data_IF_425255755524
#
_entry.id   IF_425255755524
#
_cell.length_a   1.000
_cell.length_b   1.000
_cell.length_c   1.000
_cell.angle_alpha   90.00
_cell.angle_beta   90.00
_cell.angle_gamma   90.00
#
_symmetry.space_group_name_H-M   'P 1'
#
loop_
_entity.id
_entity.type
_entity.pdbx_description
1 polymer ?
#
# COMPACT_ATOMS: atom_id res chain seq x y z
N UNK A 1 13.24 -16.16 -5.49
CA UNK A 1 13.97 -15.42 -5.86
C UNK A 1 15.48 -15.62 -4.62
N UNK A 2 16.56 -15.77 -4.72
CA UNK A 2 17.42 -14.70 -3.26
C UNK A 2 16.93 -13.82 -3.09
N UNK A 3 16.46 -13.31 -1.77
CA UNK A 3 15.93 -11.86 -1.36
C UNK A 3 16.76 -10.81 -1.91
N UNK A 4 18.13 -11.19 -1.98
CA UNK A 4 19.28 -10.35 -2.89
C UNK A 4 18.90 -9.66 -4.23
N UNK A 5 18.41 -10.62 -4.51
CA UNK A 5 17.67 -10.43 -6.34
C UNK A 5 16.80 -9.57 -6.28
N UNK A 6 16.08 -9.97 -5.55
CA UNK A 6 14.23 -9.21 -5.27
C UNK A 6 14.60 -8.00 -4.80
N UNK A 7 15.59 -7.73 -3.80
CA UNK A 7 15.98 -6.48 -3.54
C UNK A 7 16.45 -5.68 -4.44
N UNK A 8 17.72 -6.09 -5.30
CA UNK A 8 17.97 -5.17 -6.48
C UNK A 8 16.98 -4.94 -7.77
N UNK A 9 16.12 -5.89 -8.45
CA UNK A 9 14.86 -5.54 -9.14
C UNK A 9 14.33 -4.53 -8.51
N UNK A 10 14.07 -4.50 -7.06
CA UNK A 10 13.15 -3.46 -6.53
C UNK A 10 13.74 -1.83 -6.83
N UNK A 11 14.92 -1.97 -6.67
CA UNK A 11 15.77 -0.66 -6.69
C UNK A 11 16.19 -0.18 -8.22
N UNK A 12 15.77 -1.51 -9.35
CA UNK A 12 16.04 -0.63 -10.86
C UNK A 12 14.28 -0.36 -10.84
N UNK A 13 13.70 -1.32 -10.46
CA UNK A 13 12.18 -0.71 -10.93
C UNK A 13 11.86 0.84 -10.46
N UNK A 14 12.49 1.16 -8.77
CA UNK A 14 12.06 2.77 -8.43
C UNK A 14 13.22 3.50 -9.18
N UNK A 15 13.83 3.13 -9.34
CA UNK A 15 15.28 3.97 -10.31
C UNK A 15 14.02 4.36 -12.06
N UNK A 16 13.45 3.12 -12.43
CA UNK A 16 12.40 3.36 -13.58
C UNK A 16 11.31 4.39 -13.57
N UNK A 17 10.49 4.14 -12.53
CA UNK A 17 9.57 5.01 -12.09
C UNK A 17 10.05 6.54 -11.88
N UNK A 18 11.18 6.68 -11.07
CA UNK A 18 11.66 8.05 -11.13
C UNK A 18 12.18 8.51 -12.04
N UNK A 19 12.22 8.39 -12.83
CA UNK A 19 13.08 8.80 -14.28
C UNK A 19 11.70 8.91 -15.21
N UNK A 20 10.39 8.25 -14.95
CA UNK A 20 9.47 8.43 -15.40
C UNK A 20 8.41 9.15 -14.99
N UNK A 21 8.79 9.30 -14.03
CA UNK A 21 7.84 10.89 -13.20
C UNK A 21 8.73 12.17 -13.44
N UNK A 22 9.82 12.01 -13.53
CA UNK A 22 10.41 13.36 -14.09
C UNK A 22 9.88 14.01 -15.68
N UNK A 23 9.36 12.75 -16.25
CA UNK A 23 8.89 12.77 -17.44
C UNK A 23 7.19 12.97 -17.68
N UNK A 24 6.91 12.59 -17.16
CA UNK A 24 4.90 12.86 -16.57
C UNK A 24 4.88 14.06 -15.64
N UNK A 25 5.84 14.95 -15.34
CA UNK A 25 6.12 15.88 -14.75
C UNK A 25 5.78 17.26 -15.85
N UNK A 26 6.30 17.08 -16.57
CA UNK A 26 6.40 17.53 -17.83
C UNK A 26 5.42 17.10 -18.86
N UNK A 27 4.42 16.57 -18.63
CA UNK A 27 3.27 16.44 -19.82
C UNK A 27 3.25 15.17 -20.29
N UNK A 28 4.27 14.29 -20.42
CA UNK A 28 4.42 13.63 -21.15
C UNK A 28 3.39 12.15 -20.67
N UNK A 29 2.30 12.33 -21.42
CA UNK A 29 1.41 10.90 -21.17
C UNK A 29 1.99 9.58 -21.14
N UNK A 30 3.05 9.20 -22.14
CA UNK A 30 3.53 8.34 -22.32
C UNK A 30 4.00 7.90 -21.01
N UNK A 31 4.86 8.48 -20.44
CA UNK A 31 5.59 8.24 -19.12
C UNK A 31 4.99 8.16 -18.29
N UNK A 32 4.01 8.95 -17.43
CA UNK A 32 2.63 9.28 -16.88
C UNK A 32 2.31 7.21 -17.12
N UNK A 33 1.82 6.80 -18.72
CA UNK A 33 0.98 5.45 -18.31
C UNK A 33 2.11 4.23 -17.70
N UNK A 34 3.22 4.56 -18.48
CA UNK A 34 4.69 3.41 -17.82
C UNK A 34 4.61 3.94 -16.18
N UNK A 35 4.76 4.89 -15.66
CA UNK A 35 4.51 5.15 -14.39
C UNK A 35 3.36 4.39 -13.57
N UNK A 36 2.09 4.02 -14.07
CA UNK A 36 0.90 3.18 -13.46
C UNK A 36 1.13 2.30 -13.95
N UNK A 37 2.02 1.79 -14.99
CA UNK A 37 2.38 0.18 -15.35
C UNK A 37 3.31 -0.64 -14.67
N UNK A 38 4.33 0.26 -14.00
CA UNK A 38 5.62 -0.14 -12.91
C UNK A 38 4.66 0.12 -11.59
N UNK A 39 3.95 0.54 -11.13
CA UNK A 39 3.75 0.74 -10.08
C UNK A 39 3.17 -0.39 -9.57
N UNK A 40 2.24 -0.81 -10.86
CA UNK A 40 1.65 -2.15 -10.58
C UNK A 40 2.43 -3.39 -10.42
N UNK A 41 3.78 -3.35 -11.35
CA UNK A 41 4.79 -3.99 -11.03
C UNK A 41 5.83 -3.95 -9.89
N UNK A 42 6.10 -2.89 -9.06
CA UNK A 42 6.51 -2.74 -8.26
C UNK A 42 5.60 -3.20 -6.42
N UNK A 43 4.57 -3.62 -6.75
CA UNK A 43 3.12 -3.87 -5.63
C UNK A 43 3.41 -5.55 -5.64
N UNK A 44 3.64 -5.84 -7.03
CA UNK A 44 3.88 -7.50 -6.85
C UNK A 44 4.72 -8.44 -6.42
N UNK A 45 6.14 -7.28 -6.90
CA UNK A 45 7.66 -7.46 -6.42
C UNK A 45 7.88 -6.96 -5.34
N UNK A 46 6.98 -5.76 -4.39
CA UNK A 46 7.13 -5.36 -3.00
C UNK A 46 6.80 -6.87 -1.80
N UNK A 47 5.37 -7.25 -2.52
CA UNK A 47 4.65 -8.50 -2.00
C UNK A 47 5.73 -9.80 -1.86
N UNK A 48 6.35 -10.03 -2.93
CA UNK A 48 7.51 -11.01 -3.20
C UNK A 48 8.86 -10.98 -1.78
N UNK A 49 9.26 -9.91 -2.03
CA UNK A 49 10.57 -9.66 -1.25
C UNK A 49 10.14 -9.34 0.27
N UNK A 50 8.75 -8.79 0.75
CA UNK A 50 8.11 -8.72 1.80
C UNK A 50 7.92 -10.33 2.69
N UNK A 51 7.68 -11.36 1.67
CA UNK A 51 7.92 -12.71 1.74
C UNK A 51 9.02 -13.36 1.97
N UNK A 52 9.91 -13.46 1.10
CA UNK A 52 11.05 -13.58 0.89
C UNK A 52 11.99 -13.11 2.23
N UNK A 53 11.87 -11.58 2.54
CA UNK A 53 12.33 -11.05 3.76
C UNK A 53 11.96 -11.90 5.26
N UNK A 54 10.63 -11.95 5.71
CA UNK A 54 10.10 -12.77 6.00
C UNK A 54 10.64 -13.85 6.94
N UNK A 55 10.92 -14.81 5.38
CA UNK A 55 11.38 -16.21 5.33
C UNK A 55 12.68 -16.37 5.47
N UNK A 56 13.32 -15.71 5.26
CA UNK A 56 15.04 -14.91 5.33
C UNK A 56 15.26 -14.95 6.89
N UNK A 57 14.54 -14.06 7.70
CA UNK A 57 14.17 -13.99 9.38
C UNK A 57 14.56 -14.68 10.06
N UNK A 58 13.29 -15.38 9.24
CA UNK A 58 12.70 -17.46 10.19
C UNK A 58 13.93 -17.90 9.85
N UNK A 59 14.48 -18.19 8.68
CA UNK A 59 15.34 -19.37 8.31
C UNK A 59 17.17 -18.90 8.76
N UNK A 60 17.24 -17.95 10.09
CA UNK A 60 18.10 -16.75 10.33
C UNK A 60 19.26 -16.41 9.90
N UNK A 61 18.89 -16.16 8.75
CA UNK A 61 19.64 -15.77 7.38
C UNK A 61 19.95 -14.00 7.78
N UNK A 62 19.22 -13.61 8.43
CA UNK A 62 19.41 -12.54 9.21
C UNK A 62 19.81 -12.40 10.44
N UNK A 63 20.06 -12.95 11.30
CA UNK A 63 20.43 -12.24 11.95
C UNK A 63 21.34 -11.61 12.40
N UNK A 64 21.14 -10.39 12.72
CA UNK A 64 21.86 -9.17 12.84
C UNK A 64 22.64 -9.79 14.32
N UNK A 65 24.36 -9.12 14.32
CA UNK A 65 24.75 -8.61 15.49
C UNK A 65 23.96 -8.45 17.17
N UNK A 66 23.64 -8.90 17.63
CA UNK A 66 22.82 -8.71 19.07
C UNK A 66 23.57 -7.02 19.22
N UNK A 67 22.44 -6.13 19.28
CA UNK A 67 23.10 -4.91 19.93
C UNK A 67 23.29 -4.96 21.33
N UNK A 68 24.59 -4.74 21.77
CA UNK A 68 25.15 -5.07 23.07
C UNK A 68 24.31 -4.33 24.12
N UNK A 69 23.37 -5.25 25.36
CA UNK A 69 22.14 -5.18 26.10
C UNK A 69 23.00 -3.84 27.08
N UNK A 70 22.41 -2.94 26.88
CA UNK A 70 23.01 -2.09 27.97
C UNK A 70 22.11 -2.29 29.51
N UNK A 71 22.81 -3.11 30.26
CA UNK A 71 22.23 -3.32 31.25
C UNK A 71 22.10 -2.00 32.31
N UNK A 72 20.48 -1.44 32.26
CA UNK A 72 20.34 -0.64 33.29
C UNK A 72 19.92 -1.35 35.09
N UNK A 73 20.71 -1.15 35.38
CA UNK A 73 20.08 -1.29 36.73
C UNK A 73 19.15 -1.09 37.48
N UNK A 74 17.76 -3.04 38.13
CA UNK A 74 17.33 -3.01 39.06
C UNK A 74 17.01 -1.63 40.25
N UNK A 75 15.97 -0.80 39.70
CA UNK A 75 15.17 -0.16 40.96
C UNK A 75 13.76 -0.83 41.33
N UNK A 76 13.62 -2.12 41.81
CA UNK A 76 12.85 -2.56 42.76
C UNK A 76 12.21 -0.84 43.57
N UNK A 77 10.54 -0.64 43.51
CA UNK A 77 10.09 -0.94 44.59
C UNK A 77 8.45 -0.68 44.22
N UNK A 78 7.31 -1.40 44.40
CA UNK A 78 6.42 -0.70 45.34
C UNK A 78 4.89 -0.32 44.05
N UNK A 79 3.98 -1.53 43.50
CA UNK A 79 2.55 -0.92 43.54
C UNK A 79 1.87 -1.32 44.62
N UNK A 80 0.85 -0.23 45.70
CA UNK A 80 -0.15 -0.47 44.75
C UNK A 80 -1.53 0.02 44.96
N UNK A 81 -2.86 0.03 44.24
CA UNK A 81 -4.11 0.51 44.49
C UNK A 81 -4.41 1.52 43.28
N UNK A 82 -5.38 0.94 42.55
CA UNK A 82 -7.08 1.04 43.09
C UNK A 82 -7.27 1.83 42.58
N UNK A 83 -8.01 2.77 41.66
CA UNK A 83 -9.79 2.19 41.44
C UNK A 83 -10.12 3.54 40.16
N UNK A 84 -11.31 2.46 39.60
CA UNK A 84 -11.49 3.09 38.28
C UNK A 84 -12.76 4.36 37.91
N UNK A 85 -12.36 5.24 36.74
CA UNK A 85 -12.83 5.97 36.66
C UNK A 85 -13.95 5.22 35.39
N UNK A 86 -15.23 5.69 36.00
CA UNK A 86 -16.82 5.25 35.39
C UNK A 86 -17.21 6.80 34.40
N UNK A 87 -17.10 6.84 33.38
CA UNK A 87 -18.27 7.87 33.01
C UNK A 87 -18.14 8.32 31.49
N UNK A 88 -18.53 7.94 30.28
CA UNK A 88 -20.11 8.24 29.91
C UNK A 88 -20.40 7.30 28.79
N UNK A 89 -21.21 5.98 28.87
CA UNK A 89 -21.46 5.51 27.19
C UNK A 89 -23.01 6.36 27.11
N UNK A 90 -22.59 7.54 26.53
CA UNK A 90 -23.74 8.31 25.63
C UNK A 90 -24.24 7.59 24.58
N UNK A 91 -25.88 6.84 24.64
CA UNK A 91 -26.54 6.35 23.52
C UNK A 91 -27.14 7.30 22.74
N UNK A 92 -26.90 8.16 22.19
CA UNK A 92 -27.95 8.59 20.57
C UNK A 92 -26.82 8.52 20.31
N UNK A 93 -27.41 8.58 18.35
CA UNK A 93 -28.54 8.68 17.95
C UNK A 93 -28.51 8.14 16.70
N UNK A 94 -29.05 7.03 15.98
CA UNK A 94 -29.01 6.81 14.78
C UNK A 94 -29.62 8.13 13.65
N UNK A 95 -28.96 8.56 12.72
CA UNK A 95 -29.80 9.72 11.88
C UNK A 95 -28.83 8.69 11.02
N UNK A 96 -30.04 7.42 10.32
CA UNK A 96 -30.07 7.09 8.97
C UNK A 96 -30.49 8.60 7.94
N UNK A 97 -29.83 9.33 7.10
CA UNK A 97 -30.23 9.99 6.38
C UNK A 97 -29.88 9.32 4.36
N UNK A 98 -31.17 8.76 4.83
CA UNK A 98 -31.58 7.99 3.17
C UNK A 98 -31.83 8.77 2.16
N UNK A 99 -30.86 8.61 1.37
CA UNK A 99 -30.66 9.46 -0.25
C UNK A 99 -31.81 8.43 -0.82
N UNK A 100 -32.64 9.12 -1.85
CA UNK A 100 -34.00 8.17 -2.29
C UNK A 100 -33.23 7.46 -3.71
N UNK A 101 -33.32 5.97 -3.56
CA UNK A 101 -33.58 5.25 -4.81
C UNK A 101 -34.75 5.37 -5.47
N UNK A 102 -34.56 6.33 -6.80
CA UNK A 102 -35.83 5.70 -7.86
C UNK A 102 -34.99 6.25 -9.45
N UNK A 103 -34.57 5.40 -10.48
CA UNK A 103 -35.78 4.74 -10.46
C UNK A 103 -34.34 3.63 -12.20
N UNK A 104 -35.20 2.33 -12.59
CA UNK A 104 -34.46 1.27 -13.67
C UNK A 104 -34.87 2.05 -14.84
N UNK A 105 -34.15 1.21 -15.73
CA UNK A 105 -34.20 1.85 -17.00
C UNK A 105 -33.43 2.72 -17.72
N UNK A 106 -33.03 2.49 -19.47
CA UNK A 106 -32.99 1.68 -20.21
C UNK A 106 -32.02 1.45 -21.17
N UNK A 107 -31.67 0.28 -21.43
CA UNK A 107 -30.74 -0.22 -22.63
C UNK A 107 -30.70 0.46 -23.87
N UNK A 108 -29.46 1.49 -24.16
CA UNK A 108 -29.54 1.87 -25.83
C UNK A 108 -28.37 1.23 -26.24
N UNK A 109 -28.30 0.07 -27.17
CA UNK A 109 -27.23 -0.29 -27.73
C UNK A 109 -27.28 0.67 -29.10
N UNK A 110 -26.12 1.40 -29.06
CA UNK A 110 -26.35 2.24 -30.42
C UNK A 110 -24.23 1.69 -31.36
N UNK A 111 -24.17 0.78 -32.01
CA UNK A 111 -23.62 0.98 -32.94
C UNK A 111 -23.87 2.19 -34.00
N UNK A 112 -22.40 2.56 -33.99
CA UNK A 112 -21.94 3.56 -35.01
C UNK A 112 -20.66 2.83 -35.85
N UNK A 113 -20.83 2.04 -36.54
CA UNK A 113 -20.51 2.01 -37.55
C UNK A 113 -20.94 2.92 -38.71
N UNK A 114 -19.76 3.60 -38.60
CA UNK A 114 -20.20 4.99 -39.79
C UNK A 114 -18.86 5.63 -40.21
N UNK A 115 -18.24 4.88 -41.55
CA UNK A 115 -18.30 6.15 -42.79
C UNK A 115 -17.42 6.72 -43.20
N UNK A 116 -16.11 6.03 -43.35
CA UNK A 116 -15.87 6.45 -45.30
C UNK A 116 -15.57 8.32 -45.02
N UNK A 117 -14.81 8.27 -45.44
CA UNK A 117 -14.31 9.14 -46.64
C UNK A 117 -12.28 8.78 -47.03
N UNK A 118 -12.44 8.34 -48.45
CA UNK A 118 -11.96 9.19 -49.30
C UNK A 118 -10.41 10.09 -49.09
N UNK A 119 -9.18 9.64 -49.32
CA UNK A 119 -9.11 9.64 -50.68
C UNK A 119 -7.93 8.60 -51.08
#
# INVERSE_FOLDING_TARGET
>A
MALKDTAKKLKDLLDSIQNNLAKAEKGNKAAAQRVRTESIKLEKMAKLYRKESIKAEKAGLMKRKPAAKTKKSVIKKAAPKKNPVKKVIAKRAVVKKAAPKKTAAKKVKRNHKGRSLRK
#
